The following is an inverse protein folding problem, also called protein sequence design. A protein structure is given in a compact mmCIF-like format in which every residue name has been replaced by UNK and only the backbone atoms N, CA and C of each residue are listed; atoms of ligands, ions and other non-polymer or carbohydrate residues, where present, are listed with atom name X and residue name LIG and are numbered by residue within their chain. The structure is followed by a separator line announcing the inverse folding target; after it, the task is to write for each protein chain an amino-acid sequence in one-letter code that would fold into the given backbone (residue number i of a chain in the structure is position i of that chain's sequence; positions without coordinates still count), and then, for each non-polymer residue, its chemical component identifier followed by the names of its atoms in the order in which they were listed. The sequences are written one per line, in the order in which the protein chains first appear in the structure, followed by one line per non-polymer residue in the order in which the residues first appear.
data_IF_379275179656
#
_entry.id   IF_379275179656
#
_cell.length_a   1.000
_cell.length_b   1.000
_cell.length_c   1.000
_cell.angle_alpha   90.00
_cell.angle_beta   90.00
_cell.angle_gamma   90.00
#
_symmetry.space_group_name_H-M   'P 1'
#
loop_
_entity.id
_entity.type
_entity.pdbx_description
1 polymer ?
#
# COMPACT_ATOMS: atom_id res chain seq x y z
N UNK A 1 8.17 -61.83 3.56
CA UNK A 1 6.97 -62.68 2.63
C UNK A 1 6.33 -61.15 2.37
N UNK A 2 7.16 -61.17 1.16
CA UNK A 2 6.14 -61.58 -0.17
C UNK A 2 5.03 -61.12 -0.87
N UNK A 3 4.88 -59.64 -1.85
CA UNK A 3 5.22 -59.95 -3.37
C UNK A 3 4.86 -58.91 -3.81
N UNK A 4 5.37 -57.82 -3.87
CA UNK A 4 5.32 -57.61 -5.79
C UNK A 4 4.56 -58.07 -6.83
N UNK A 5 4.54 -56.69 -7.68
CA UNK A 5 4.05 -57.09 -9.15
C UNK A 5 3.40 -55.30 -9.31
N UNK A 6 4.43 -54.69 -10.11
CA UNK A 6 4.14 -54.25 -11.36
C UNK A 6 3.22 -54.94 -12.52
N UNK A 7 2.86 -53.64 -13.20
CA UNK A 7 2.57 -53.45 -14.65
C UNK A 7 2.83 -52.16 -15.34
N UNK A 8 3.64 -52.71 -16.11
CA UNK A 8 4.42 -51.78 -17.32
C UNK A 8 3.44 -52.21 -18.11
N UNK A 9 3.35 -50.85 -19.39
CA UNK A 9 3.23 -50.89 -20.85
C UNK A 9 2.92 -49.72 -21.15
N UNK A 10 3.00 -48.72 -22.00
CA UNK A 10 3.92 -48.48 -23.08
C UNK A 10 3.10 -48.32 -24.50
N UNK A 11 3.33 -47.38 -24.96
CA UNK A 11 3.30 -47.18 -26.68
C UNK A 11 2.91 -46.39 -26.89
N UNK A 12 2.20 -45.07 -28.11
CA UNK A 12 3.56 -45.11 -28.57
C UNK A 12 2.86 -43.70 -29.77
N UNK A 13 3.63 -42.67 -30.09
CA UNK A 13 4.10 -42.38 -31.40
C UNK A 13 2.38 -41.74 -32.03
N UNK A 14 2.89 -40.61 -32.72
CA UNK A 14 2.52 -40.14 -34.34
C UNK A 14 1.72 -38.97 -34.06
N UNK A 15 1.75 -37.78 -34.72
CA UNK A 15 2.38 -37.69 -36.18
C UNK A 15 2.29 -35.76 -35.94
N UNK A 16 3.99 -35.84 -37.01
CA UNK A 16 4.28 -34.60 -37.36
C UNK A 16 2.82 -33.79 -38.60
N UNK A 17 2.91 -32.41 -38.25
CA UNK A 17 1.80 -31.63 -39.21
C UNK A 17 2.79 -29.76 -39.16
N UNK A 18 3.14 -30.03 -39.94
CA UNK A 18 3.83 -28.83 -40.54
C UNK A 18 2.83 -28.07 -41.22
N UNK A 19 2.21 -27.12 -41.16
CA UNK A 19 2.03 -25.97 -42.46
C UNK A 19 2.38 -24.27 -42.18
N UNK A 20 3.16 -23.77 -42.66
CA UNK A 20 3.78 -23.25 -43.23
C UNK A 20 2.23 -22.19 -43.61
N UNK A 21 2.25 -20.78 -43.37
CA UNK A 21 1.22 -19.83 -43.42
C UNK A 21 1.96 -18.80 -44.02
N UNK A 22 1.95 -18.07 -45.11
CA UNK A 22 2.62 -16.93 -45.50
C UNK A 22 1.94 -15.67 -44.98
N UNK A 23 2.04 -14.95 -44.58
CA UNK A 23 1.84 -13.62 -44.88
C UNK A 23 2.45 -12.26 -45.70
N UNK A 24 0.70 -11.97 -46.11
CA UNK A 24 0.88 -11.42 -47.56
C UNK A 24 0.97 -9.57 -46.94
N UNK A 25 1.77 -9.29 -47.48
CA UNK A 25 2.29 -7.64 -47.26
C UNK A 25 0.93 -7.09 -48.64
N UNK A 26 0.20 -6.59 -48.05
CA UNK A 26 -0.24 -5.41 -48.95
C UNK A 26 -1.63 -3.96 -47.74
N UNK A 27 -1.21 -2.82 -47.54
CA UNK A 27 -1.60 -2.16 -48.08
C UNK A 27 -1.00 -0.63 -47.82
N UNK A 28 -0.78 0.09 -48.80
CA UNK A 28 -0.19 1.50 -48.99
C UNK A 28 -1.41 2.69 -48.26
N UNK A 29 -0.46 4.08 -47.46
CA UNK A 29 -0.93 4.80 -47.72
C UNK A 29 -1.16 5.98 -48.64
N UNK A 30 -2.67 6.34 -48.66
CA UNK A 30 -2.71 7.55 -49.58
C UNK A 30 -1.91 9.08 -49.46
N UNK A 31 -1.06 9.23 -50.36
CA UNK A 31 -0.53 10.48 -50.63
C UNK A 31 -1.20 11.53 -50.79
N UNK A 32 -1.59 12.88 -49.98
CA UNK A 32 -2.03 14.09 -50.08
C UNK A 32 -1.22 14.55 -51.17
N UNK A 33 -1.79 15.12 -52.26
CA UNK A 33 -1.43 16.08 -52.90
C UNK A 33 -0.94 17.47 -52.53
N UNK A 34 0.12 18.10 -52.58
CA UNK A 34 -0.02 19.49 -52.67
C UNK A 34 0.07 19.94 -54.38
N UNK A 35 -1.32 21.33 -54.30
CA UNK A 35 -0.98 21.78 -55.07
C UNK A 35 -0.87 23.52 -55.31
N UNK A 36 0.08 23.57 -55.86
CA UNK A 36 1.07 24.83 -55.90
C UNK A 36 0.26 26.25 -56.46
N UNK A 37 0.25 27.61 -55.58
CA UNK A 37 -0.70 28.43 -56.68
C UNK A 37 0.44 29.48 -55.84
N UNK A 38 1.32 29.88 -57.01
CA UNK A 38 1.83 31.61 -57.03
C UNK A 38 0.94 32.32 -57.10
N UNK A 39 0.97 32.70 -56.26
CA UNK A 39 0.59 34.95 -57.04
C UNK A 39 1.66 35.59 -55.60
N UNK A 40 2.36 36.24 -56.58
CA UNK A 40 3.00 37.75 -55.91
C UNK A 40 2.37 38.77 -55.85
N UNK A 41 2.57 39.19 -54.44
CA UNK A 41 2.42 40.67 -54.09
C UNK A 41 2.26 40.86 -52.96
N UNK A 42 3.13 42.41 -52.26
CA UNK A 42 2.61 43.16 -51.37
C UNK A 42 3.06 42.65 -50.30
N UNK A 43 4.39 42.86 -49.96
CA UNK A 43 5.11 42.86 -48.44
C UNK A 43 5.26 43.99 -47.87
N UNK A 44 4.45 44.34 -47.11
CA UNK A 44 4.66 45.73 -46.19
C UNK A 44 3.64 45.55 -45.22
N UNK A 45 4.15 46.05 -43.86
CA UNK A 45 3.73 45.99 -42.65
C UNK A 45 3.56 44.55 -41.67
N UNK A 46 4.73 43.52 -41.25
CA UNK A 46 4.06 42.59 -40.44
C UNK A 46 5.06 42.73 -39.34
N UNK A 47 5.46 44.01 -38.96
CA UNK A 47 6.46 43.98 -37.45
C UNK A 47 5.53 44.40 -36.36
N UNK A 48 4.25 44.95 -36.88
CA UNK A 48 3.77 45.11 -35.47
C UNK A 48 2.86 44.04 -35.35
N UNK A 49 2.54 42.75 -35.66
CA UNK A 49 1.70 41.92 -34.94
C UNK A 49 2.40 40.79 -34.75
N UNK A 50 3.89 40.89 -34.33
CA UNK A 50 4.55 39.67 -34.04
C UNK A 50 4.82 39.70 -31.97
N UNK A 51 4.69 41.11 -31.80
CA UNK A 51 4.61 41.65 -30.54
C UNK A 51 3.93 41.58 -29.61
N UNK A 52 2.30 41.59 -30.60
CA UNK A 52 1.15 40.99 -29.91
C UNK A 52 1.16 39.76 -29.37
N UNK A 53 1.43 38.95 -30.74
CA UNK A 53 1.55 37.30 -30.48
C UNK A 53 2.68 36.70 -29.32
N UNK A 54 3.45 37.50 -29.00
CA UNK A 54 4.98 37.16 -27.63
C UNK A 54 4.03 37.26 -26.77
N UNK A 55 3.32 38.04 -26.54
CA UNK A 55 2.55 38.34 -25.23
C UNK A 55 1.68 38.12 -24.81
N UNK A 56 0.89 37.19 -25.83
CA UNK A 56 -0.20 36.04 -25.44
C UNK A 56 0.50 34.51 -25.58
N UNK A 57 1.30 34.48 -25.90
CA UNK A 57 2.14 32.99 -25.40
C UNK A 57 2.87 32.85 -24.21
N UNK A 58 2.24 33.68 -23.23
CA UNK A 58 2.83 33.15 -21.70
C UNK A 58 1.58 32.39 -21.43
N UNK A 59 1.89 30.74 -22.05
CA UNK A 59 1.13 29.98 -21.79
C UNK A 59 1.92 29.09 -20.46
N UNK A 60 1.48 29.86 -19.02
CA UNK A 60 1.59 28.66 -17.90
C UNK A 60 1.51 27.24 -18.04
N UNK A 61 2.51 26.71 -19.03
CA UNK A 61 2.17 25.36 -18.85
C UNK A 61 1.92 24.84 -17.03
N UNK A 62 0.93 25.11 -16.76
CA UNK A 62 0.82 24.72 -15.07
C UNK A 62 1.16 22.91 -15.66
N UNK A 63 1.83 22.38 -15.13
CA UNK A 63 2.49 21.11 -14.99
C UNK A 63 0.98 20.10 -15.11
N UNK A 64 0.52 19.11 -15.49
CA UNK A 64 -0.47 18.80 -14.75
C UNK A 64 -0.07 18.37 -13.52
N UNK A 65 -1.07 18.52 -12.48
CA UNK A 65 -0.23 17.99 -11.01
C UNK A 65 -0.99 16.25 -10.79
N UNK A 66 0.26 15.79 -10.33
CA UNK A 66 0.04 14.30 -10.58
C UNK A 66 -1.43 14.07 -10.03
N UNK A 67 -1.74 12.92 -10.71
CA UNK A 67 -3.21 12.56 -10.33
C UNK A 67 -2.30 11.73 -9.48
N UNK A 68 -2.80 12.19 -7.77
CA UNK A 68 -2.63 11.20 -6.68
C UNK A 68 -3.19 9.81 -7.28
N UNK A 69 -2.97 8.13 -7.58
CA UNK A 69 -3.43 7.69 -7.41
C UNK A 69 -3.88 7.14 -5.80
N UNK A 70 -5.40 6.59 -5.65
CA UNK A 70 -5.52 6.16 -4.53
C UNK A 70 -5.13 4.72 -4.33
N UNK A 71 -4.38 4.43 -3.42
CA UNK A 71 -3.71 3.32 -3.23
C UNK A 71 -5.22 2.40 -2.41
N UNK A 72 -6.08 2.66 -1.55
CA UNK A 72 -6.62 1.92 -0.59
C UNK A 72 -7.54 3.43 -0.15
N UNK A 73 -9.10 3.03 -0.45
CA UNK A 73 -10.44 4.24 0.13
C UNK A 73 -11.15 3.47 0.93
N UNK A 74 -11.66 3.80 1.91
CA UNK A 74 -13.13 3.59 2.51
C UNK A 74 -14.33 4.62 2.49
N UNK A 75 -15.43 4.10 2.30
CA UNK A 75 -16.47 5.30 1.87
C UNK A 75 -17.43 4.75 2.55
N UNK A 76 -18.23 5.78 3.89
CA UNK A 76 -19.17 5.47 4.59
C UNK A 76 -19.31 4.37 5.82
N UNK A 77 -17.32 4.13 5.73
CA UNK A 77 -17.41 2.66 6.68
C UNK A 77 -17.79 2.52 8.07
N UNK A 78 -18.91 1.03 8.00
CA UNK A 78 -19.36 0.86 9.33
C UNK A 78 -18.79 -0.34 9.55
N UNK A 79 -18.66 -0.38 11.34
CA UNK A 79 -18.50 -2.03 12.13
C UNK A 79 -19.17 -1.75 12.99
N UNK A 80 -19.80 -2.96 13.48
CA UNK A 80 -20.66 -3.02 14.55
C UNK A 80 -19.90 -4.39 15.19
N UNK A 81 -19.85 -4.50 16.60
CA UNK A 81 -19.67 -5.97 16.95
C UNK A 81 -20.97 -5.99 18.27
N UNK A 82 -21.14 -7.30 18.07
CA UNK A 82 -21.96 -7.52 19.63
C UNK A 82 -23.46 -7.81 18.62
N UNK A 83 -24.49 -7.66 19.13
CA UNK A 83 -26.41 -8.11 18.65
C UNK A 83 -26.60 -7.18 19.99
N UNK A 84 -28.29 -6.67 19.25
CA UNK A 84 -28.76 -5.85 20.48
C UNK A 84 -28.17 -5.05 21.19
N UNK A 85 -28.83 -4.52 22.63
CA UNK A 85 -28.44 -3.89 23.49
C UNK A 85 -26.82 -3.45 23.72
N UNK A 86 -25.88 -5.17 23.37
CA UNK A 86 -24.87 -5.01 23.88
C UNK A 86 -24.02 -5.13 22.70
N UNK A 87 -24.69 -4.05 21.30
CA UNK A 87 -23.74 -3.77 19.87
C UNK A 87 -23.09 -2.39 20.65
N UNK A 88 -21.51 -2.44 19.88
CA UNK A 88 -21.02 -1.13 19.65
C UNK A 88 -20.07 -1.11 18.69
N UNK A 89 -20.82 0.62 17.80
CA UNK A 89 -20.19 0.50 16.33
C UNK A 89 -18.54 1.04 16.67
N UNK A 90 -17.75 0.24 16.33
CA UNK A 90 -16.38 0.44 16.37
C UNK A 90 -15.76 1.58 15.16
N UNK A 91 -16.16 1.39 14.14
CA UNK A 91 -16.63 2.43 12.81
C UNK A 91 -18.12 2.85 12.65
N UNK A 92 -17.66 3.88 12.89
CA UNK A 92 -19.45 4.91 12.32
C UNK A 92 -19.41 6.07 11.19
N UNK A 93 -19.24 5.35 9.54
CA UNK A 93 -19.25 6.23 8.86
C UNK A 93 -18.40 6.59 7.95
N UNK A 94 -16.86 5.98 8.53
CA UNK A 94 -15.71 6.47 8.52
C UNK A 94 -15.58 7.07 6.14
N UNK A 95 -15.01 7.85 5.81
CA UNK A 95 -14.75 7.67 4.61
C UNK A 95 -13.04 8.66 4.83
N UNK A 96 -12.25 7.89 4.09
CA UNK A 96 -10.68 8.17 4.15
C UNK A 96 -9.98 7.67 2.93
N UNK A 97 -9.30 8.34 2.38
CA UNK A 97 -8.49 7.62 1.22
C UNK A 97 -6.80 7.97 1.68
N UNK A 98 -6.18 6.70 0.77
CA UNK A 98 -4.32 6.41 1.43
C UNK A 98 -4.31 6.74 -0.03
N UNK A 99 -3.26 7.54 0.06
CA UNK A 99 -2.58 7.75 -1.24
C UNK A 99 -1.17 6.66 -1.88
N UNK A 100 -1.17 6.30 -2.98
CA UNK A 100 0.29 5.51 -3.30
C UNK A 100 1.31 6.15 -3.33
N UNK A 101 2.25 5.80 -2.67
CA UNK A 101 3.65 6.28 -2.12
C UNK A 101 3.40 7.30 -1.11
N UNK A 102 2.41 7.06 -0.33
CA UNK A 102 2.46 8.13 0.46
C UNK A 102 2.44 7.16 2.09
N UNK A 103 3.57 7.42 3.44
CA UNK A 103 3.32 6.96 4.47
C UNK A 103 2.50 7.74 5.44
N UNK A 104 1.39 6.97 5.55
CA UNK A 104 0.05 7.70 6.32
C UNK A 104 0.10 6.95 7.76
N UNK A 105 0.11 7.81 8.55
CA UNK A 105 -0.44 7.00 9.85
C UNK A 105 -1.67 7.71 10.38
N UNK A 106 -2.67 6.49 11.26
CA UNK A 106 -3.73 6.51 11.58
C UNK A 106 -3.48 6.89 13.58
N UNK A 107 -4.06 7.44 14.15
CA UNK A 107 -3.86 7.79 15.42
C UNK A 107 -5.25 8.13 16.18
N UNK A 108 -5.06 8.16 17.40
CA UNK A 108 -6.53 8.62 18.30
C UNK A 108 -6.28 7.27 19.63
N UNK A 109 -7.52 7.73 20.40
CA UNK A 109 -7.61 6.79 21.97
C UNK A 109 -7.84 5.59 21.90
N UNK A 110 -7.40 4.79 22.63
CA UNK A 110 -7.61 3.55 22.93
C UNK A 110 -9.30 3.63 22.46
N UNK A 111 -9.41 1.97 21.98
CA UNK A 111 -11.13 2.33 21.64
C UNK A 111 -11.52 2.55 20.49
N UNK A 112 -10.88 4.15 19.60
CA UNK A 112 -11.26 4.54 18.58
C UNK A 112 -11.60 4.19 17.20
N UNK A 113 -11.32 2.55 17.32
CA UNK A 113 -11.51 2.19 15.81
C UNK A 113 -10.74 2.12 15.20
N UNK A 114 -8.91 2.17 15.54
CA UNK A 114 -8.26 2.42 14.45
C UNK A 114 -7.54 1.22 14.24
N UNK A 115 -7.69 -0.19 14.51
CA UNK A 115 -7.34 -1.30 14.31
C UNK A 115 -8.50 -1.79 13.39
N UNK A 116 -9.59 -1.28 13.71
CA UNK A 116 -10.73 -1.87 13.29
C UNK A 116 -10.83 -1.27 11.75
N UNK A 117 -10.26 -0.07 11.48
CA UNK A 117 -10.34 0.55 10.49
C UNK A 117 -9.62 0.04 9.71
N UNK A 118 -8.09 -0.54 10.01
CA UNK A 118 -7.09 -1.26 9.06
C UNK A 118 -7.35 -2.79 9.02
N UNK A 119 -8.18 -3.31 9.73
CA UNK A 119 -8.59 -5.00 9.45
C UNK A 119 -9.36 -4.82 8.53
N UNK A 120 -10.61 -3.86 8.37
CA UNK A 120 -11.71 -3.87 7.01
C UNK A 120 -11.02 -3.52 6.23
N UNK A 121 -9.97 -2.30 6.04
CA UNK A 121 -9.29 -1.85 4.86
C UNK A 121 -8.55 -3.21 4.31
N UNK A 122 -7.72 -3.64 5.44
CA UNK A 122 -7.03 -5.15 4.84
C UNK A 122 -7.99 -6.43 4.75
N UNK A 123 -9.14 -5.73 4.22
CA UNK A 123 -9.99 -7.50 4.11
C UNK A 123 -9.49 -8.37 5.37
N UNK A 124 -9.07 -8.43 6.70
CA UNK A 124 -9.11 -9.22 7.88
C UNK A 124 -10.45 -9.29 9.08
N UNK A 125 -10.96 -8.69 8.56
CA UNK A 125 -12.26 -8.13 9.21
C UNK A 125 -13.58 -7.72 7.92
N UNK A 126 -14.90 -8.61 8.22
CA UNK A 126 -16.03 -7.70 7.37
C UNK A 126 -16.44 -6.63 7.98
N UNK A 127 -16.90 -5.36 6.90
CA UNK A 127 -17.53 -4.23 7.03
C UNK A 127 -19.05 -4.81 7.62
N UNK A 128 -19.48 -4.06 8.22
CA UNK A 128 -21.17 -4.36 8.66
C UNK A 128 -21.62 -3.29 7.29
N UNK A 129 -20.97 -2.21 7.06
CA UNK A 129 -21.67 -1.00 5.92
C UNK A 129 -20.80 -0.64 4.77
N UNK A 130 -21.21 0.17 4.06
CA UNK A 130 -20.05 0.94 3.80
C UNK A 130 -18.96 0.26 2.11
N UNK A 131 -18.18 0.53 1.93
CA UNK A 131 -17.92 -0.08 1.23
C UNK A 131 -15.97 0.60 1.21
N UNK A 132 -15.04 -0.68 1.11
CA UNK A 132 -14.03 -0.57 0.78
C UNK A 132 -13.11 -1.19 -0.78
N UNK A 133 -12.20 0.03 -1.20
CA UNK A 133 -11.71 -0.69 -2.10
C UNK A 133 -9.94 -0.73 -2.18
N UNK A 134 -9.34 -1.30 -3.14
CA UNK A 134 -7.77 -1.24 -2.81
C UNK A 134 -7.63 -1.28 -4.34
N UNK A 135 -6.74 0.08 -4.61
CA UNK A 135 -7.11 0.70 -5.93
C UNK A 135 -8.17 0.62 -6.75
N UNK A 136 -8.87 0.25 -7.87
CA UNK A 136 -9.70 0.62 -8.36
C UNK A 136 -10.73 -1.26 -7.82
N UNK A 137 -9.99 -1.89 -7.24
CA UNK A 137 -11.25 -3.33 -6.64
C UNK A 137 -11.52 -3.11 -5.67
N UNK A 138 -13.14 -3.15 -5.76
CA UNK A 138 -13.82 -3.07 -4.50
C UNK A 138 -14.29 -3.98 -4.10
N UNK A 139 -13.77 -4.38 -2.62
CA UNK A 139 -13.54 -5.93 -1.54
C UNK A 139 -15.06 -6.03 -0.97
N UNK A 140 -16.03 -5.36 -1.46
CA UNK A 140 -17.34 -5.45 -0.70
C UNK A 140 -17.89 -6.42 -1.91
N UNK A 141 -17.96 -7.57 -0.81
CA UNK A 141 -18.84 -8.90 -2.02
C UNK A 141 -17.66 -9.84 -2.79
N UNK A 142 -16.91 -9.60 -2.40
CA UNK A 142 -15.44 -11.32 -2.80
C UNK A 142 -16.11 -11.88 -1.69
N UNK A 143 -15.92 -13.09 -1.90
CA UNK A 143 -15.98 -14.47 -1.40
C UNK A 143 -14.46 -14.40 -0.79
N UNK A 144 -14.64 -15.49 0.45
CA UNK A 144 -13.30 -15.48 1.25
C UNK A 144 -11.91 -16.21 0.56
N UNK A 145 -12.28 -16.46 -0.78
CA UNK A 145 -11.20 -17.53 -1.69
C UNK A 145 -10.27 -16.00 -2.34
N UNK A 146 -11.31 -14.79 -2.97
CA UNK A 146 -10.97 -14.20 -3.72
C UNK A 146 -10.44 -13.06 -3.01
N UNK A 147 -10.82 -13.11 -1.47
CA UNK A 147 -10.10 -11.80 -0.21
C UNK A 147 -8.86 -12.43 -0.14
N UNK A 148 -8.93 -14.10 -0.02
CA UNK A 148 -7.62 -14.53 0.67
C UNK A 148 -6.61 -14.54 -0.43
N UNK A 149 -6.90 -14.78 -1.88
CA UNK A 149 -5.75 -14.32 -2.68
C UNK A 149 -5.18 -13.11 -3.24
N UNK A 150 -6.17 -12.23 -2.58
CA UNK A 150 -5.66 -10.23 -3.02
C UNK A 150 -4.99 -10.25 -1.70
N UNK A 151 -5.42 -10.58 -0.29
CA UNK A 151 -4.49 -10.13 0.77
C UNK A 151 -2.64 -11.16 0.40
N UNK A 152 -2.71 -12.12 -0.19
CA UNK A 152 -1.33 -12.91 -0.26
C UNK A 152 -0.70 -12.02 -1.74
N UNK A 153 -1.40 -11.62 -2.82
CA UNK A 153 -0.74 -10.95 -3.67
C UNK A 153 -0.73 -9.25 -3.77
N UNK A 154 -1.84 -8.90 -2.77
CA UNK A 154 -1.61 -7.51 -3.09
C UNK A 154 -1.34 -6.25 -1.74
N UNK A 155 -1.48 -7.34 -0.10
CA UNK A 155 -1.26 -6.72 0.99
C UNK A 155 0.12 -7.26 1.61
N UNK A 156 0.93 -6.38 2.41
CA UNK A 156 1.53 -6.49 3.50
C UNK A 156 1.10 -6.07 4.47
N UNK A 157 1.93 -6.96 5.73
CA UNK A 157 1.07 -6.57 7.36
C UNK A 157 2.46 -6.63 8.42
N UNK A 158 2.26 -5.62 8.68
CA UNK A 158 3.62 -5.59 9.94
C UNK A 158 2.76 -5.47 11.27
N UNK A 159 2.91 -6.71 12.42
CA UNK A 159 2.25 -6.37 13.59
C UNK A 159 3.40 -6.23 14.56
N UNK A 160 2.29 -5.90 15.62
CA UNK A 160 2.95 -5.40 16.76
C UNK A 160 3.99 -6.90 17.55
N UNK A 161 2.92 -7.83 17.61
CA UNK A 161 3.68 -9.45 17.88
C UNK A 161 4.77 -10.08 17.10
N UNK A 162 5.04 -9.34 15.85
CA UNK A 162 6.08 -9.82 15.35
C UNK A 162 5.49 -10.97 14.05
N UNK A 163 5.15 -11.91 15.13
CA UNK A 163 4.68 -13.56 14.32
C UNK A 163 5.07 -13.92 13.19
N UNK A 164 6.78 -14.42 13.47
CA UNK A 164 7.52 -14.93 13.21
C UNK A 164 7.36 -16.42 13.76
N UNK A 165 7.47 -17.30 12.31
CA UNK A 165 7.00 -18.70 12.78
C UNK A 165 8.92 -19.08 13.47
N UNK A 166 8.49 -20.00 14.54
CA UNK A 166 9.70 -20.40 15.30
C UNK A 166 10.93 -20.94 14.92
N UNK A 167 10.32 -21.71 14.11
CA UNK A 167 11.23 -22.59 13.60
C UNK A 167 11.37 -22.20 12.14
N UNK A 168 11.67 -21.28 11.94
CA UNK A 168 12.24 -20.70 10.34
C UNK A 168 13.23 -19.69 10.52
N UNK A 169 13.76 -19.64 9.72
CA UNK A 169 15.41 -18.82 9.94
C UNK A 169 14.49 -17.48 9.63
N UNK A 170 15.25 -16.55 9.89
CA UNK A 170 15.27 -14.91 8.93
C UNK A 170 14.94 -15.07 7.64
N UNK A 171 15.14 -16.01 6.79
CA UNK A 171 15.53 -15.40 5.63
C UNK A 171 14.09 -16.89 5.29
N UNK A 172 13.42 -17.72 5.52
CA UNK A 172 12.73 -18.52 5.39
C UNK A 172 11.35 -17.71 6.13
N UNK A 173 11.08 -16.28 6.82
CA UNK A 173 9.94 -16.18 7.28
C UNK A 173 10.19 -14.95 6.87
N UNK A 174 11.34 -14.37 5.58
CA UNK A 174 10.66 -13.58 4.84
C UNK A 174 10.11 -13.93 4.13
N UNK A 175 10.70 -15.32 3.10
CA UNK A 175 10.16 -15.59 1.88
C UNK A 175 8.68 -16.65 1.96
N UNK A 176 8.27 -16.30 3.45
CA UNK A 176 6.72 -17.24 3.98
C UNK A 176 6.04 -16.96 3.12
N UNK A 177 5.39 -15.84 2.90
CA UNK A 177 4.30 -15.31 1.92
C UNK A 177 4.54 -15.68 0.04
N UNK A 178 5.87 -15.71 -0.38
CA UNK A 178 5.84 -16.12 -1.72
C UNK A 178 6.26 -17.65 -1.71
N UNK A 179 6.75 -18.74 -0.84
CA UNK A 179 6.37 -19.90 -0.63
C UNK A 179 4.77 -20.45 -0.16
N UNK A 180 4.14 -19.81 0.34
CA UNK A 180 2.68 -20.06 0.28
C UNK A 180 1.76 -19.94 -1.13
N UNK A 181 2.32 -18.75 -1.71
CA UNK A 181 1.94 -18.32 -2.75
C UNK A 181 2.64 -19.40 -4.43
N UNK A 182 3.17 -20.38 -3.88
CA UNK A 182 3.93 -21.58 -4.82
C UNK A 182 5.41 -20.40 -5.53
N UNK A 183 5.45 -19.25 -4.82
CA UNK A 183 6.47 -18.63 -6.06
C UNK A 183 7.49 -18.48 -5.40
N UNK A 184 8.74 -17.48 -5.97
CA UNK A 184 10.20 -17.76 -5.38
C UNK A 184 10.38 -16.00 -5.26
N UNK A 185 11.25 -15.73 -4.80
CA UNK A 185 11.26 -14.19 -4.27
C UNK A 185 12.46 -13.88 -5.57
N UNK A 186 12.46 -12.69 -5.95
CA UNK A 186 13.30 -11.98 -7.38
C UNK A 186 14.35 -12.07 -6.23
N UNK A 187 15.77 -12.63 -6.64
CA UNK A 187 16.46 -12.14 -6.13
C UNK A 187 17.26 -10.89 -5.92
N UNK A 188 16.83 -10.07 -6.83
CA UNK A 188 17.75 -8.83 -6.81
C UNK A 188 16.61 -8.05 -5.96
N UNK A 189 15.48 -8.10 -5.42
CA UNK A 189 14.78 -7.10 -5.20
C UNK A 189 14.84 -7.86 -3.61
N UNK A 190 14.47 -9.16 -2.97
CA UNK A 190 15.20 -9.94 -2.19
C UNK A 190 16.50 -9.35 -1.12
N UNK A 191 17.62 -8.82 -2.00
CA UNK A 191 18.71 -8.27 -1.39
C UNK A 191 18.45 -6.87 -1.19
N UNK A 192 17.93 -6.23 -2.15
CA UNK A 192 17.47 -5.20 -1.96
C UNK A 192 16.61 -4.93 -0.44
N UNK A 193 15.33 -5.99 -0.45
CA UNK A 193 14.84 -5.76 0.78
C UNK A 193 15.81 -5.83 2.20
N UNK A 194 16.56 -7.06 2.33
CA UNK A 194 17.31 -7.36 2.88
C UNK A 194 18.41 -6.51 3.27
N UNK A 195 19.36 -5.93 2.43
CA UNK A 195 20.03 -5.01 2.54
C UNK A 195 19.08 -3.19 3.50
N UNK A 196 18.30 -2.94 2.83
CA UNK A 196 17.31 -1.95 3.69
C UNK A 196 17.36 -2.32 4.77
N UNK A 197 16.72 -3.14 5.32
CA UNK A 197 16.57 -3.59 6.73
C UNK A 197 17.86 -4.30 7.74
N UNK A 198 18.90 -4.18 7.05
CA UNK A 198 20.37 -4.69 7.44
C UNK A 198 20.01 -5.82 8.32
N UNK A 199 19.71 -6.81 7.68
CA UNK A 199 19.58 -8.05 8.21
C UNK A 199 20.50 -9.36 7.64
N UNK A 200 21.80 -8.78 6.76
CA UNK A 200 21.98 -9.59 5.78
C UNK A 200 22.87 -10.84 6.55
N UNK A 201 23.63 -10.39 7.86
CA UNK A 201 24.64 -11.11 8.45
C UNK A 201 23.73 -11.88 9.82
N UNK A 202 22.41 -12.10 9.36
CA UNK A 202 21.35 -12.33 10.21
C UNK A 202 20.02 -13.92 9.70
N UNK A 203 20.54 -13.82 8.06
CA UNK A 203 19.65 -14.64 7.58
C UNK A 203 19.42 -15.86 7.65
N UNK A 204 20.62 -16.66 8.72
CA UNK A 204 20.45 -18.17 9.22
C UNK A 204 20.11 -17.97 10.55
N UNK A 205 19.93 -17.14 11.29
CA UNK A 205 19.52 -17.08 12.72
C UNK A 205 18.09 -17.44 12.50
N UNK A 206 17.18 -18.11 13.66
CA UNK A 206 15.76 -18.28 14.07
C UNK A 206 15.63 -17.32 14.91
N UNK A 207 14.16 -16.86 15.20
CA UNK A 207 13.59 -15.84 16.18
C UNK A 207 14.09 -15.88 17.15
N UNK A 208 14.60 -17.07 18.30
CA UNK A 208 15.00 -16.98 19.65
C UNK A 208 16.26 -16.40 19.48
N UNK A 209 17.25 -16.40 18.29
CA UNK A 209 18.67 -15.73 18.58
C UNK A 209 18.38 -14.53 17.77
N UNK A 210 17.32 -13.98 17.69
CA UNK A 210 17.23 -12.25 17.08
C UNK A 210 16.87 -11.46 18.08
N UNK A 211 16.80 -10.57 18.29
CA UNK A 211 16.67 -9.12 19.43
C UNK A 211 14.97 -8.84 18.58
N UNK A 212 14.32 -7.94 19.74
CA UNK A 212 13.21 -7.66 19.38
C UNK A 212 12.99 -6.71 17.97
N UNK A 213 14.11 -5.54 18.16
CA UNK A 213 14.31 -5.23 16.92
C UNK A 213 14.64 -5.50 15.71
N UNK A 214 15.27 -6.73 15.52
CA UNK A 214 15.76 -7.59 14.66
C UNK A 214 14.88 -8.53 13.71
N UNK A 215 14.10 -8.68 14.98
CA UNK A 215 12.76 -9.48 14.69
C UNK A 215 11.40 -8.53 14.40
N UNK A 216 11.26 -7.50 14.15
CA UNK A 216 10.54 -6.87 13.56
C UNK A 216 10.87 -6.22 12.40
N UNK A 217 12.64 -6.20 12.28
CA UNK A 217 12.61 -5.75 10.55
C UNK A 217 12.69 -7.19 9.81
N UNK A 218 13.17 -8.48 10.72
CA UNK A 218 12.42 -9.69 9.34
C UNK A 218 11.00 -9.26 9.22
N UNK A 219 9.75 -8.66 10.53
CA UNK A 219 8.25 -8.64 10.02
C UNK A 219 8.40 -8.15 8.81
N UNK A 220 8.53 -6.81 8.79
CA UNK A 220 9.28 -5.57 8.06
C UNK A 220 9.28 -6.14 6.72
N UNK A 221 10.47 -6.66 6.45
CA UNK A 221 10.86 -7.40 5.35
C UNK A 221 10.05 -8.20 4.71
N UNK A 222 9.32 -9.26 5.78
CA UNK A 222 8.25 -10.13 5.03
C UNK A 222 7.02 -9.60 4.42
N UNK A 223 7.02 -8.27 5.41
CA UNK A 223 5.68 -7.76 4.45
C UNK A 223 5.84 -6.64 3.09
N UNK A 224 6.90 -6.82 2.95
CA UNK A 224 7.74 -6.16 1.29
C UNK A 224 8.51 -6.95 0.47
N UNK A 225 8.63 -8.14 0.73
CA UNK A 225 9.20 -9.24 -0.28
C UNK A 225 8.13 -9.83 -1.29
N UNK A 226 7.26 -9.78 -1.13
CA UNK A 226 6.28 -9.60 -2.04
C UNK A 226 5.67 -8.92 -3.39
N UNK A 227 6.01 -7.25 -2.63
CA UNK A 227 5.83 -5.93 -3.79
C UNK A 227 4.43 -5.86 -3.46
N UNK A 228 3.97 -5.51 -2.25
CA UNK A 228 2.61 -5.55 -2.00
C UNK A 228 2.34 -4.13 -2.68
N UNK A 229 0.60 -4.15 -2.83
CA UNK A 229 0.42 -1.87 -3.26
C UNK A 229 0.39 -1.67 -1.85
N UNK A 230 -0.15 -1.93 -0.64
CA UNK A 230 0.12 -1.29 0.76
C UNK A 230 0.61 -2.31 1.33
N UNK A 231 1.07 -1.41 2.56
CA UNK A 231 1.61 -2.24 3.66
C UNK A 231 0.80 -2.04 5.04
N UNK A 232 0.13 -2.33 5.73
CA UNK A 232 -0.78 -2.36 6.83
C UNK A 232 -0.02 -2.45 8.05
N UNK A 233 0.64 -1.55 8.97
CA UNK A 233 1.21 -1.86 9.94
C UNK A 233 0.54 -1.51 11.53
N UNK A 234 0.45 -2.72 12.33
CA UNK A 234 -0.66 -1.92 13.88
C UNK A 234 0.38 -2.09 15.05
N UNK A 235 1.19 -1.20 15.06
CA UNK A 235 1.54 -0.80 16.17
C UNK A 235 2.88 -1.17 16.34
N UNK A 236 3.48 -0.57 14.86
CA UNK A 236 5.05 -1.99 14.76
C UNK A 236 6.15 -1.36 15.42
N UNK A 237 6.11 -0.46 16.65
CA UNK A 237 7.30 -0.37 17.69
C UNK A 237 7.08 -0.60 18.75
N UNK A 238 5.56 -0.91 19.13
CA UNK A 238 4.93 -1.03 20.69
C UNK A 238 5.80 -1.91 21.32
N UNK A 239 6.60 -2.83 20.93
CA UNK A 239 7.13 -3.52 21.86
C UNK A 239 8.57 -3.60 21.49
N UNK A 240 9.01 -2.34 21.39
CA UNK A 240 10.49 -1.84 20.75
C UNK A 240 11.19 -1.19 21.79
N UNK A 241 12.18 -0.88 22.15
CA UNK A 241 13.06 0.56 22.82
C UNK A 241 13.29 1.19 21.67
N UNK A 242 13.30 2.82 22.15
CA UNK A 242 13.56 3.89 21.26
C UNK A 242 14.17 3.92 20.11
N UNK A 243 15.61 2.71 20.57
CA UNK A 243 16.65 3.06 19.33
C UNK A 243 16.55 1.87 18.31
N UNK A 244 15.35 0.34 18.68
CA UNK A 244 15.21 -0.25 17.68
C UNK A 244 13.77 0.00 16.96
N UNK A 245 13.08 1.37 17.76
CA UNK A 245 11.84 1.68 17.23
C UNK A 245 12.30 2.82 16.17
N UNK A 246 13.60 3.61 16.27
CA UNK A 246 13.77 4.57 15.57
C UNK A 246 14.40 3.76 14.24
N UNK A 247 15.21 2.70 14.62
CA UNK A 247 16.07 1.68 13.46
C UNK A 247 14.30 1.18 12.48
N UNK A 248 13.57 0.64 12.75
CA UNK A 248 12.33 0.15 12.31
C UNK A 248 11.17 1.35 11.55
N UNK A 249 11.24 2.58 12.17
CA UNK A 249 10.48 3.91 11.37
C UNK A 249 11.35 4.00 10.10
N UNK A 250 12.89 4.72 10.84
CA UNK A 250 13.57 4.95 9.51
C UNK A 250 13.54 3.85 8.05
N UNK A 251 13.44 2.89 8.50
CA UNK A 251 13.78 1.58 7.73
C UNK A 251 12.24 1.74 6.87
N UNK A 252 11.18 2.15 7.45
CA UNK A 252 9.58 2.31 6.89
C UNK A 252 9.75 3.16 5.61
N UNK A 253 10.41 4.34 6.49
CA UNK A 253 10.24 5.39 6.06
C UNK A 253 11.38 5.57 4.52
N UNK A 254 12.01 4.96 4.12
CA UNK A 254 13.25 4.50 3.31
C UNK A 254 12.82 3.68 2.16
N UNK A 255 11.71 2.60 2.59
CA UNK A 255 10.35 1.66 1.80
C UNK A 255 9.46 2.84 1.34
N UNK A 256 9.12 3.48 1.64
CA UNK A 256 8.11 4.98 0.63
C UNK A 256 9.06 5.93 -0.11
N UNK A 257 10.22 6.62 0.69
CA UNK A 257 11.73 7.43 -0.16
C UNK A 257 11.74 6.81 -1.54
N UNK A 258 12.47 5.23 -1.15
CA UNK A 258 13.44 5.02 -2.48
C UNK A 258 12.89 4.14 -3.03
N UNK A 259 11.50 3.72 -2.70
CA UNK A 259 10.59 2.44 -3.27
C UNK A 259 9.15 3.06 -3.63
N UNK A 260 8.74 3.91 -3.21
CA UNK A 260 7.43 4.01 -3.32
C UNK A 260 6.41 3.49 -3.23
N UNK A 261 6.83 2.83 -1.96
CA UNK A 261 5.83 1.73 -1.17
C UNK A 261 4.91 2.61 -0.09
N UNK A 262 3.16 2.50 -0.64
CA UNK A 262 2.38 2.64 0.06
C UNK A 262 2.44 2.25 1.48
N UNK A 263 2.42 3.34 3.05
CA UNK A 263 2.50 2.20 3.99
C UNK A 263 1.20 3.44 4.73
N UNK A 264 0.51 2.22 5.56
CA UNK A 264 -0.66 2.41 6.74
C UNK A 264 -0.22 2.12 7.92
N UNK A 265 -0.37 3.23 8.64
CA UNK A 265 0.43 2.72 10.12
C UNK A 265 -0.95 3.26 11.40
N UNK A 266 -0.49 1.93 12.06
CA UNK A 266 -2.00 2.24 13.67
C UNK A 266 -0.50 2.73 14.56
N UNK A 267 -0.93 3.93 15.10
CA UNK A 267 0.09 4.06 16.45
C UNK A 267 -0.26 5.03 17.47
N UNK A 268 -0.07 5.13 18.28
CA UNK A 268 -0.63 6.36 19.35
C UNK A 268 0.48 6.76 20.33
N UNK A 269 2.02 6.98 19.50
CA UNK A 269 3.22 7.61 19.27
C UNK A 269 3.55 8.23 18.50
N UNK A 270 3.32 9.96 19.29
CA UNK A 270 3.59 10.93 18.15
C UNK A 270 4.94 10.74 17.55
N UNK A 271 5.91 10.06 18.37
CA UNK A 271 7.47 10.18 17.48
C UNK A 271 7.03 9.28 16.45
N UNK A 272 6.48 8.33 16.61
CA UNK A 272 6.10 7.25 15.14
C UNK A 272 5.60 8.01 13.96
N UNK A 273 4.67 9.17 14.24
CA UNK A 273 3.89 9.50 13.75
C UNK A 273 4.60 10.60 12.89
N UNK A 274 5.70 11.06 13.64
CA UNK A 274 6.69 12.21 13.08
C UNK A 274 7.32 11.84 11.60
N UNK A 275 7.03 10.45 11.35
CA UNK A 275 7.88 9.93 10.24
C UNK A 275 6.99 9.79 9.13
N UNK A 276 5.76 10.23 9.06
CA UNK A 276 4.85 10.15 7.80
C UNK A 276 4.30 11.28 7.03
N UNK A 277 3.91 10.74 5.86
CA UNK A 277 3.90 12.24 5.61
C UNK A 277 2.19 13.27 6.00
N UNK A 278 1.26 12.10 6.36
CA UNK A 278 0.12 12.07 7.30
C UNK A 278 -0.47 11.92 8.06
N UNK A 279 -0.81 12.32 8.91
CA UNK A 279 -1.72 11.56 10.36
C UNK A 279 -3.33 12.00 9.95
N UNK A 280 -4.43 10.27 10.55
CA UNK A 280 -5.44 10.65 10.20
C UNK A 280 -5.53 10.27 11.73
N UNK A 281 -6.64 11.37 11.92
CA UNK A 281 -7.60 11.20 13.67
C UNK A 281 -8.60 10.48 13.50
N UNK A 282 -8.64 9.51 14.59
CA UNK A 282 -9.84 8.47 15.06
C UNK A 282 -10.34 9.40 16.41
N UNK A 283 -11.67 9.46 16.68
CA UNK A 283 -12.24 9.54 17.91
C UNK A 283 -13.55 8.77 17.91
N UNK A 284 -14.13 8.04 18.64
CA UNK A 284 -15.43 7.36 18.51
C UNK A 284 -15.80 6.75 17.07
N UNK A 285 -14.77 6.20 16.13
CA UNK A 285 -15.46 5.55 15.13
C UNK A 285 -15.48 6.13 13.79
N UNK A 286 -14.87 7.46 13.81
CA UNK A 286 -14.89 8.95 12.94
C UNK A 286 -13.88 9.54 12.92
N UNK A 287 -13.51 9.73 11.65
CA UNK A 287 -11.90 10.62 10.71
C UNK A 287 -12.75 12.13 11.70
N UNK A 288 -11.42 12.70 12.34
CA UNK A 288 -12.15 13.75 13.29
C UNK A 288 -11.33 14.90 12.72
N UNK A 289 -9.96 14.43 12.22
CA UNK A 289 -9.16 15.49 11.67
C UNK A 289 -7.84 15.04 10.79
N UNK A 290 -7.18 15.55 10.64
CA UNK A 290 -5.70 15.52 9.67
C UNK A 290 -4.66 16.40 9.48
N UNK A 291 -3.40 16.15 9.89
CA UNK A 291 -2.14 16.99 9.57
C UNK A 291 -1.66 16.43 8.29
N UNK A 292 -1.11 17.20 7.58
CA UNK A 292 0.13 17.06 6.46
C UNK A 292 1.39 17.42 7.02
N UNK A 293 2.61 16.61 6.77
CA UNK A 293 3.44 17.08 7.19
C UNK A 293 4.06 17.30 8.82
N UNK A 294 3.83 16.10 9.10
CA UNK A 294 3.28 15.87 10.65
C UNK A 294 5.19 15.92 11.21
N UNK A 295 5.42 16.92 12.48
CA UNK A 295 6.16 16.49 13.48
C UNK A 295 5.74 16.19 14.86
N UNK A 296 6.34 15.82 15.07
CA UNK A 296 6.22 15.26 17.22
C UNK A 296 5.50 15.81 17.58
N UNK A 297 5.93 16.98 17.84
CA UNK A 297 5.34 18.32 18.95
C UNK A 297 4.20 18.72 18.05
N UNK A 298 3.56 19.14 16.78
CA UNK A 298 2.45 19.58 16.36
C UNK A 298 1.11 18.37 15.86
N UNK A 299 2.13 16.60 16.86
CA UNK A 299 0.98 15.61 16.42
C UNK A 299 0.53 15.85 17.89
N UNK A 300 1.72 15.97 19.37
CA UNK A 300 1.10 16.05 20.65
C UNK A 300 0.48 17.01 21.00
N UNK A 301 0.48 18.07 20.10
CA UNK A 301 -0.71 19.06 20.32
C UNK A 301 -2.18 19.14 20.21
N UNK A 302 -1.97 18.70 18.48
CA UNK A 302 -3.35 18.10 17.99
C UNK A 302 -3.94 17.30 18.82
N UNK A 303 -2.96 15.88 19.39
CA UNK A 303 -4.38 15.12 20.29
C UNK A 303 -4.71 15.86 21.59
N UNK A 304 -3.93 16.97 22.13
CA UNK A 304 -4.21 17.87 23.38
C UNK A 304 -6.12 18.03 22.91
N UNK A 305 -5.54 18.87 22.06
CA UNK A 305 -6.85 19.74 21.35
C UNK A 305 -8.12 18.67 21.10
N UNK A 306 -7.75 17.59 20.63
CA UNK A 306 -8.73 16.83 20.37
C UNK A 306 -9.13 15.68 21.95
N UNK A 307 -8.40 15.67 22.33
CA UNK A 307 -9.12 15.23 24.09
C UNK A 307 -9.48 16.02 24.78
N UNK A 308 -9.30 17.51 24.84
CA UNK A 308 -10.24 18.28 25.62
C UNK A 308 -11.71 18.83 24.62
N UNK A 309 -11.97 18.41 23.29
CA UNK A 309 -12.74 18.86 22.81
C UNK A 309 -13.97 17.26 22.71
N UNK A 310 -13.23 16.18 23.07
CA UNK A 310 -13.72 15.22 23.32
C UNK A 310 -14.63 15.44 25.43
N UNK A 311 -13.71 16.07 25.98
CA UNK A 311 -14.32 15.76 27.54
C UNK A 311 -15.44 17.03 27.46
N UNK A 312 -15.21 18.09 26.40
CA UNK A 312 -16.24 19.07 26.99
C UNK A 312 -17.54 18.84 26.30
N UNK A 313 -17.46 17.53 24.92
CA UNK A 313 -18.67 17.40 24.02
C UNK A 313 -19.53 16.25 25.43
N UNK A 314 -18.72 15.70 26.26
CA UNK A 314 -19.51 14.98 27.21
C UNK A 314 -20.06 15.26 28.22
N UNK A 315 -19.37 16.57 28.94
CA UNK A 315 -19.74 17.80 29.59
C UNK A 315 -21.05 18.36 29.19
N UNK A 316 -21.52 18.69 27.69
CA UNK A 316 -22.55 19.54 27.34
C UNK A 316 -23.59 18.55 26.92
N UNK A 317 -23.48 17.22 27.06
CA UNK A 317 -24.74 16.34 26.89
C UNK A 317 -25.63 15.41 27.74
N UNK A 318 -25.09 15.70 29.44
CA UNK A 318 -25.02 15.46 30.63
C UNK A 318 -25.89 16.18 31.29
#
# INVERSE_FOLDING_TARGET
MSRAKEHSHALSAAGSGWLSGKVRETDRAPSVFFSTFDTVGHIADLSLHADILEGLMSDTTVAPTPVSVVAARAVGLRKVYGQGDASVAALDGVTVDFRSGEFTAVMGPSGSGKSTLMHCMAALDTASGGEVFLGDQQLSGLGDKQLTLLRRDKIGFVFQAYNLVPTLTARENIELPLSIAGRKADPDWFDTVVDTVGLRDRLTHCPNELSGGQQQRVACARALVSRPEIVFADEPTGNLDSAASAEVLGFLRRSVDDHGQTIVMVTHDPIAAGYTDRVVFLADGKVVDELRDPTADGVLERMKVLSQQAVAGTAAGA
#
